data_IF_815483603179
#
_entry.id   IF_815483603179
#
_cell.length_a   1.000
_cell.length_b   1.000
_cell.length_c   1.000
_cell.angle_alpha   90.00
_cell.angle_beta   90.00
_cell.angle_gamma   90.00
#
_symmetry.space_group_name_H-M   'P 1'
#
loop_
_entity.id
_entity.type
_entity.pdbx_description
1 polymer ?
#
# COMPACT_ATOMS: atom_id res chain seq x y z
N UNK A 1 3.70 -2.19 13.62
CA UNK A 1 5.16 -1.38 13.80
C UNK A 1 4.62 0.15 13.13
N UNK A 2 5.56 1.20 13.81
CA UNK A 2 5.49 2.40 13.52
C UNK A 2 6.75 2.79 12.47
N UNK A 3 6.27 3.27 11.20
CA UNK A 3 6.98 3.95 10.39
C UNK A 3 6.99 5.55 9.91
N UNK A 4 7.78 6.22 9.06
CA UNK A 4 7.88 7.46 8.52
C UNK A 4 7.27 6.69 7.22
N UNK A 5 6.36 7.69 6.51
CA UNK A 5 6.03 7.73 5.32
C UNK A 5 7.02 8.09 4.58
N UNK A 6 7.34 7.50 3.08
CA UNK A 6 7.90 8.07 2.22
C UNK A 6 7.40 7.94 0.77
N UNK A 7 7.21 8.99 -0.05
CA UNK A 7 6.68 9.18 -1.43
C UNK A 7 7.76 8.77 -2.62
N UNK A 8 7.09 7.84 -3.55
CA UNK A 8 8.36 7.71 -4.70
C UNK A 8 8.56 8.94 -5.49
N UNK A 9 7.38 9.43 -5.69
CA UNK A 9 7.29 10.83 -6.69
C UNK A 9 7.51 11.82 -5.55
N UNK A 10 7.96 13.43 -5.68
CA UNK A 10 7.65 14.10 -4.87
C UNK A 10 6.49 14.98 -5.47
N UNK A 11 5.88 14.86 -6.44
CA UNK A 11 4.98 16.39 -6.42
C UNK A 11 3.36 15.50 -6.17
N UNK A 12 3.23 14.09 -5.98
CA UNK A 12 1.88 13.24 -5.72
C UNK A 12 1.86 13.59 -4.46
N UNK A 13 0.25 13.87 -3.55
CA UNK A 13 -0.20 14.11 -2.74
C UNK A 13 -0.28 12.92 -1.74
N UNK A 14 0.30 12.60 -0.54
CA UNK A 14 -0.20 11.75 0.10
C UNK A 14 -1.10 11.92 1.36
N UNK A 15 -1.65 10.68 1.50
CA UNK A 15 -2.94 10.65 2.28
C UNK A 15 -3.53 9.22 2.75
N UNK A 16 -4.06 9.57 4.12
CA UNK A 16 -4.52 8.45 4.22
C UNK A 16 -5.58 8.11 4.57
N UNK A 17 -6.19 7.03 3.94
CA UNK A 17 -7.32 6.41 3.22
C UNK A 17 -8.12 5.59 4.25
N UNK A 18 -9.03 5.81 4.00
CA UNK A 18 -10.34 4.11 4.88
C UNK A 18 -10.51 3.47 3.61
N UNK A 19 -9.73 2.27 3.46
CA UNK A 19 -9.70 1.52 2.47
C UNK A 19 -10.90 0.74 2.37
N UNK A 20 -11.64 0.54 3.64
CA UNK A 20 -13.15 -0.23 3.48
C UNK A 20 -13.95 0.72 2.59
N UNK A 21 -14.15 2.12 2.89
CA UNK A 21 -14.92 2.51 1.62
C UNK A 21 -14.58 2.57 0.06
N UNK A 22 -13.27 1.89 -0.16
CA UNK A 22 -13.10 1.45 -1.49
C UNK A 22 -12.59 0.15 -1.92
N UNK A 23 -13.14 -1.11 -0.71
CA UNK A 23 -12.60 -2.23 -1.90
C UNK A 23 -13.66 -2.70 -2.93
N UNK A 24 -15.13 -1.89 -2.99
CA UNK A 24 -15.97 -2.06 -4.21
C UNK A 24 -15.29 -1.92 -5.45
N UNK A 25 -14.29 -0.60 -5.85
CA UNK A 25 -13.60 -0.41 -6.55
C UNK A 25 -12.61 -0.62 -7.11
N UNK A 26 -11.81 -1.46 -5.90
CA UNK A 26 -10.85 -2.32 -6.10
C UNK A 26 -10.87 -3.45 -6.48
N UNK A 27 -12.24 -4.30 -6.73
CA UNK A 27 -12.73 -5.24 -6.76
C UNK A 27 -13.15 -5.72 -8.31
N UNK A 28 -13.58 -4.17 -8.80
CA UNK A 28 -13.96 -4.35 -10.25
C UNK A 28 -12.72 -4.23 -11.34
N UNK A 29 -12.64 -5.32 -12.50
CA UNK A 29 -11.93 -5.04 -13.75
C UNK A 29 -10.14 -5.08 -13.35
N UNK A 30 -9.72 -6.29 -12.53
CA UNK A 30 -8.33 -6.61 -12.66
C UNK A 30 -7.93 -7.98 -12.12
N UNK A 31 -7.13 -8.39 -12.77
CA UNK A 31 -6.51 -9.73 -12.28
C UNK A 31 -6.33 -9.50 -11.22
N UNK A 32 -7.08 -10.30 -10.59
CA UNK A 32 -6.81 -10.36 -8.84
C UNK A 32 -5.01 -10.49 -8.69
N UNK A 33 -4.60 -10.34 -7.59
CA UNK A 33 -3.09 -10.35 -7.38
C UNK A 33 -3.92 -11.81 -6.30
N UNK A 34 -2.49 -13.06 -7.12
CA UNK A 34 -3.11 -13.79 -6.97
C UNK A 34 -3.23 -13.98 -5.61
N UNK A 35 -4.63 -14.96 -5.30
CA UNK A 35 -5.16 -14.58 -3.85
C UNK A 35 -5.04 -13.97 -2.35
N UNK A 36 -5.90 -13.10 -2.02
CA UNK A 36 -5.53 -12.74 -1.10
C UNK A 36 -5.21 -13.02 0.08
N UNK A 37 -5.68 -14.50 0.01
CA UNK A 37 -5.56 -15.34 1.21
C UNK A 37 -4.23 -15.76 0.70
N UNK A 38 -3.61 -16.24 -0.03
CA UNK A 38 -2.32 -16.54 -0.06
C UNK A 38 -0.63 -15.41 0.07
N UNK A 39 -1.49 -14.53 -0.42
CA UNK A 39 -0.26 -13.11 0.47
C UNK A 39 0.31 -13.78 1.93
N UNK A 40 1.80 -13.74 2.26
CA UNK A 40 2.65 -14.15 3.48
C UNK A 40 2.03 -12.96 3.96
N UNK A 41 1.39 -13.39 5.72
CA UNK A 41 1.66 -12.14 6.72
C UNK A 41 3.13 -12.42 7.12
N UNK A 42 3.66 -11.47 6.03
CA UNK A 42 5.40 -10.87 6.27
C UNK A 42 5.21 -9.68 4.98
N UNK A 43 5.99 -8.61 5.94
CA UNK A 43 6.38 -7.38 4.57
C UNK A 43 7.93 -8.08 3.88
N UNK A 44 7.65 -7.38 2.67
CA UNK A 44 8.93 -7.30 1.70
C UNK A 44 9.89 -6.10 2.64
N UNK A 45 10.97 -6.50 2.43
CA UNK A 45 12.08 -5.18 2.97
C UNK A 45 12.08 -4.25 2.09
N UNK A 46 12.02 -4.44 0.91
CA UNK A 46 12.01 -3.70 -0.45
C UNK A 46 10.72 -2.52 -0.04
N UNK A 47 9.55 -2.86 0.77
CA UNK A 47 8.89 -1.57 1.05
C UNK A 47 9.14 -0.38 1.97
N UNK A 48 10.22 -0.77 3.21
CA UNK A 48 10.77 0.21 3.61
C UNK A 48 12.12 -0.03 2.75
N UNK A 49 12.89 1.51 3.70
CA UNK A 49 13.82 1.67 3.48
C UNK A 49 14.63 2.13 5.05
N UNK A 50 15.97 1.54 5.41
CA UNK A 50 16.42 2.18 6.59
C UNK A 50 17.19 3.36 6.37
N UNK A 51 17.00 4.39 7.07
CA UNK A 51 17.72 5.56 7.08
C UNK A 51 18.32 6.39 8.71
N UNK A 52 19.48 6.05 9.33
CA UNK A 52 19.85 6.20 10.93
C UNK A 52 19.15 4.86 11.50
N UNK A 53 18.36 5.50 12.53
CA UNK A 53 17.68 5.10 12.89
C UNK A 53 16.12 4.92 12.87
N UNK A 54 15.38 5.82 11.99
CA UNK A 54 14.16 5.07 11.26
C UNK A 54 14.00 4.58 10.16
N UNK A 55 12.44 3.84 10.06
CA UNK A 55 12.44 3.03 9.02
C UNK A 55 10.78 3.60 8.41
N UNK A 56 11.67 4.03 7.02
CA UNK A 56 10.64 4.35 6.02
C UNK A 56 9.94 3.22 4.94
N UNK A 57 8.66 3.56 4.98
CA UNK A 57 7.62 3.02 4.53
C UNK A 57 7.34 3.52 3.32
N UNK A 58 7.47 3.01 1.93
CA UNK A 58 6.87 3.47 0.34
C UNK A 58 5.66 3.73 -0.14
N UNK A 59 5.06 4.26 0.39
CA UNK A 59 3.77 4.34 0.14
C UNK A 59 3.20 3.50 -1.29
N UNK A 60 1.99 2.84 -1.57
CA UNK A 60 1.69 2.37 -2.57
C UNK A 60 1.04 3.73 -3.40
N UNK A 61 1.57 3.87 -4.60
CA UNK A 61 0.80 4.95 -5.87
C UNK A 61 -0.46 4.67 -6.39
N UNK A 62 -1.51 5.01 -6.48
CA UNK A 62 -3.20 4.87 -6.36
C UNK A 62 -3.51 5.89 -7.19
N UNK A 63 -4.13 5.71 -8.56
CA UNK A 63 -4.81 6.21 -9.27
C UNK A 63 -6.83 5.84 -9.77
N UNK A 64 -7.24 6.67 -9.98
CA UNK A 64 -8.51 6.34 -10.23
C UNK A 64 -8.69 6.45 -11.89
N UNK A 65 -9.22 5.55 -12.12
CA UNK A 65 -9.37 4.70 -13.40
C UNK A 65 -11.18 5.45 -13.86
N UNK A 66 -11.52 6.47 -14.13
CA UNK A 66 -13.12 6.99 -14.25
C UNK A 66 -13.77 6.50 -15.27
N UNK A 67 -13.12 5.69 -16.17
CA UNK A 67 -13.94 5.09 -17.55
C UNK A 67 -13.90 3.73 -16.84
N UNK A 68 -13.31 2.95 -16.13
CA UNK A 68 -13.62 1.74 -15.30
C UNK A 68 -14.57 1.97 -14.26
N UNK A 69 -14.47 3.01 -13.96
CA UNK A 69 -14.82 3.10 -12.08
C UNK A 69 -13.66 2.16 -11.15
N UNK A 70 -12.70 1.86 -11.23
CA UNK A 70 -11.84 1.17 -10.85
C UNK A 70 -10.18 2.12 -9.97
N UNK A 71 -9.69 1.65 -8.99
CA UNK A 71 -8.56 2.12 -8.82
C UNK A 71 -7.91 1.38 -9.40
N UNK A 72 -6.57 2.10 -9.92
CA UNK A 72 -5.32 1.54 -10.05
C UNK A 72 -4.53 1.46 -9.43
N UNK A 73 -3.28 0.87 -10.16
CA UNK A 73 -1.40 0.95 -9.27
C UNK A 73 -0.39 1.01 -10.08
N UNK A 74 -0.12 2.12 -9.77
CA UNK A 74 1.43 2.30 -10.20
C UNK A 74 2.22 1.62 -9.72
N UNK A 75 2.37 1.66 -8.12
CA UNK A 75 3.05 -0.07 -7.69
C UNK A 75 2.02 -0.17 -6.00
N UNK A 76 2.82 -1.06 -5.78
CA UNK A 76 2.08 -1.44 -4.00
C UNK A 76 1.00 -1.95 -4.11
N UNK A 77 0.56 -2.90 -5.12
CA UNK A 77 -0.93 -3.17 -5.29
C UNK A 77 -0.91 -4.30 -3.83
N UNK A 78 0.34 -5.19 -4.20
CA UNK A 78 0.70 -6.34 -3.03
C UNK A 78 0.31 -5.72 -1.38
N UNK A 79 1.26 -4.72 -1.24
CA UNK A 79 1.62 -4.52 -0.29
C UNK A 79 0.27 -3.94 0.59
N UNK A 80 -0.56 -2.75 -0.42
CA UNK A 80 -1.78 -2.66 0.08
C UNK A 80 -2.83 -3.83 0.26
N UNK A 81 -3.02 -4.92 -0.73
CA UNK A 81 -3.67 -5.90 -0.42
C UNK A 81 -3.25 -6.93 0.83
N UNK A 82 -2.14 -6.80 1.28
CA UNK A 82 -1.62 -7.31 2.54
C UNK A 82 -1.91 -6.64 3.94
N UNK A 83 -2.22 -5.17 3.85
CA UNK A 83 -2.20 -4.23 4.87
C UNK A 83 -3.51 -4.34 5.51
N UNK A 84 -4.63 -4.36 4.10
CA UNK A 84 -6.06 -4.31 3.97
C UNK A 84 -6.56 -5.20 4.67
N UNK A 85 -5.35 -6.45 4.77
CA UNK A 85 -6.19 -7.69 6.10
C UNK A 85 -6.12 -7.31 7.27
N UNK A 86 -5.12 -6.84 7.99
CA UNK A 86 -5.09 -6.55 8.97
C UNK A 86 -5.43 -5.33 10.16
N UNK A 87 -5.51 -3.83 8.69
CA UNK A 87 -5.85 -2.98 9.91
C UNK A 87 -6.51 -2.50 7.49
N UNK A 88 -7.92 -1.03 8.40
CA UNK A 88 -8.64 -0.34 7.54
C UNK A 88 -8.22 0.43 7.17
N UNK A 89 -7.15 1.18 8.12
CA UNK A 89 -6.48 2.94 7.02
C UNK A 89 -4.84 2.38 6.59
N UNK A 90 -5.09 2.77 5.18
CA UNK A 90 -3.83 2.81 4.34
C UNK A 90 -3.10 4.27 3.81
N UNK A 91 -1.93 4.09 4.34
CA UNK A 91 -1.55 5.56 3.14
C UNK A 91 -1.13 5.13 2.67
N UNK A 92 -1.30 6.18 0.90
CA UNK A 92 -1.04 6.17 -0.57
C UNK A 92 -0.47 7.61 -1.03
N UNK A 93 -0.19 7.13 -2.36
CA UNK A 93 -0.01 8.47 -2.83
C UNK A 93 -0.82 8.48 -4.14
N UNK A 94 -1.38 9.58 -4.32
CA UNK A 94 -2.28 10.23 -5.49
C UNK A 94 -1.45 11.04 -6.52
N UNK A 95 -1.32 11.14 -7.77
CA UNK A 95 -1.36 11.89 -8.74
C UNK A 95 -2.39 12.87 -8.89
N UNK A 96 -1.73 14.31 -9.13
CA UNK A 96 -3.39 15.06 -9.53
C UNK A 96 -3.98 15.51 -8.58
N UNK A 97 -4.88 16.52 -9.09
CA UNK A 97 -5.89 17.43 -8.38
C UNK A 97 -6.66 16.72 -7.47
N UNK A 98 -6.55 17.05 -6.72
CA UNK A 98 -8.10 16.42 -5.32
C UNK A 98 -9.41 16.12 -6.26
N UNK A 99 -9.79 17.15 -7.19
CA UNK A 99 -11.56 16.49 -7.94
C UNK A 99 -11.04 15.54 -8.74
N UNK A 100 -9.92 14.79 -9.58
CA UNK A 100 -9.80 13.63 -10.11
C UNK A 100 -9.89 12.25 -9.36
N UNK A 101 -10.03 12.64 -7.97
CA UNK A 101 -9.57 11.19 -7.48
C UNK A 101 -10.77 10.57 -7.07
N UNK A 102 -12.16 10.95 -7.58
CA UNK A 102 -13.26 10.42 -8.01
C UNK A 102 -13.19 9.94 -6.38
N UNK A 103 -13.74 8.55 -5.96
CA UNK A 103 -14.05 8.02 -4.79
C UNK A 103 -13.15 7.97 -3.70
N UNK A 104 -11.85 7.73 -4.13
CA UNK A 104 -11.02 8.58 -2.92
C UNK A 104 -10.96 9.38 -2.31
N UNK A 105 -11.16 10.62 -2.71
CA UNK A 105 -11.59 11.94 -2.08
C UNK A 105 -12.24 11.35 -0.74
N UNK A 106 -13.98 10.85 -1.60
CA UNK A 106 -14.53 10.46 -0.17
C UNK A 106 -13.87 9.76 0.77
N UNK A 107 -12.51 8.82 0.62
CA UNK A 107 -11.73 7.74 1.55
C UNK A 107 -10.80 8.57 2.67
N UNK A 108 -10.61 9.37 2.06
CA UNK A 108 -9.71 10.62 2.71
C UNK A 108 -10.15 10.54 4.18
N UNK A 109 -9.26 10.08 5.45
CA UNK A 109 -8.99 10.67 6.37
C UNK A 109 -8.23 11.47 7.05
N UNK A 110 -7.19 11.85 6.39
CA UNK A 110 -6.14 12.87 6.25
C UNK A 110 -4.87 13.21 5.38
N UNK A 111 -4.95 14.45 5.17
CA UNK A 111 -3.30 14.41 4.57
C UNK A 111 -2.40 13.71 5.47
N UNK A 112 -1.25 13.90 4.33
CA UNK A 112 0.28 13.21 4.99
C UNK A 112 1.57 13.60 4.42
N UNK A 113 2.54 13.87 4.99
CA UNK A 113 3.71 14.79 4.37
C UNK A 113 4.69 13.85 4.67
N UNK A 114 5.79 13.82 3.37
CA UNK A 114 6.83 12.82 3.55
C UNK A 114 7.61 13.15 5.23
N UNK A 115 7.77 11.86 5.93
CA UNK A 115 8.51 11.83 6.89
C UNK A 115 7.05 11.52 8.21
N UNK A 116 5.71 11.84 7.99
CA UNK A 116 4.74 11.32 8.80
C UNK A 116 5.17 10.35 9.37
N UNK A 117 4.29 10.14 10.70
CA UNK A 117 4.64 8.66 11.31
C UNK A 117 2.96 8.34 11.25
N UNK A 118 3.05 6.81 10.94
CA UNK A 118 2.24 6.05 10.72
C UNK A 118 2.33 4.41 11.23
N UNK A 119 0.86 4.09 11.24
CA UNK A 119 0.95 2.46 11.96
C UNK A 119 0.93 1.70 10.83
N UNK A 120 1.67 0.46 10.56
CA UNK A 120 1.22 -0.44 9.82
C UNK A 120 1.33 -1.54 11.11
N UNK A 121 0.38 -2.63 10.15
CA UNK A 121 0.74 -3.92 11.08
C UNK A 121 1.94 -4.33 11.63
N UNK A 122 2.08 -5.34 12.61
CA UNK A 122 3.29 -5.26 13.27
C UNK A 122 3.44 -6.78 12.55
N UNK A 123 4.20 -7.17 11.44
CA UNK A 123 4.11 -8.22 10.44
C UNK A 123 5.74 -8.16 10.60
N UNK A 124 6.21 -9.76 10.24
CA UNK A 124 7.87 -9.77 10.60
C UNK A 124 8.19 -9.26 8.56
N UNK A 125 9.40 -8.71 8.73
CA UNK A 125 10.11 -8.26 7.42
C UNK A 125 10.86 -9.62 7.26
N UNK A 126 10.72 -9.89 5.76
CA UNK A 126 11.45 -11.36 4.96
C UNK A 126 12.49 -10.49 4.18
N UNK A 127 13.43 -10.78 3.91
CA UNK A 127 14.85 -10.43 3.15
C UNK A 127 14.48 -10.98 2.03
N UNK A 128 15.41 -10.39 0.95
CA UNK A 128 14.90 -10.57 -0.27
C UNK A 128 15.32 -12.37 -1.01
N UNK A 129 16.53 -13.08 -0.01
CA UNK A 129 16.06 -13.97 0.03
C UNK A 129 15.06 -15.19 -0.03
N UNK A 130 14.79 -14.93 1.47
CA UNK A 130 14.07 -15.48 1.78
C UNK A 130 12.31 -15.22 1.20
N UNK A 131 12.05 -14.27 0.69
CA UNK A 131 10.73 -13.84 -0.22
C UNK A 131 10.79 -14.64 -1.84
N UNK A 132 12.45 -14.57 -2.00
CA UNK A 132 12.29 -15.69 -3.33
C UNK A 132 12.08 -17.13 -3.30
N UNK A 133 12.76 -17.36 -1.86
CA UNK A 133 12.31 -19.10 -1.55
C UNK A 133 11.00 -19.50 -1.10
N UNK A 134 10.05 -18.10 -0.87
CA UNK A 134 8.54 -18.20 -0.29
C UNK A 134 7.72 -18.83 -1.25
N UNK A 135 8.02 -17.45 -2.66
CA UNK A 135 7.50 -17.68 -4.20
C UNK A 135 7.99 -19.10 -4.55
N UNK A 136 9.00 -19.75 -4.56
CA UNK A 136 9.28 -21.11 -5.20
C UNK A 136 8.84 -22.38 -4.06
N UNK A 137 8.32 -21.81 -3.76
CA UNK A 137 7.63 -23.27 -2.58
C UNK A 137 8.53 -23.52 -1.62
N UNK A 138 9.91 -23.16 -1.08
CA UNK A 138 10.96 -24.17 -0.70
C UNK A 138 11.19 -23.63 0.76
N UNK A 139 10.11 -22.99 1.65
CA UNK A 139 9.87 -22.02 2.89
C UNK A 139 9.59 -22.97 3.60
N UNK A 140 10.22 -23.29 4.49
CA UNK A 140 9.35 -24.50 5.68
C UNK A 140 8.80 -23.64 6.76
N UNK A 141 7.74 -24.11 7.50
CA UNK A 141 6.68 -22.96 8.09
C UNK A 141 6.78 -23.23 9.60
#
# INVERSE_FOLDING_TARGET
MLARILKRVPDDKCVLVDWTSLDRHWFSGQIRPPDRAALFDKYLWLWFKGQGDALWFEVPEVGWDSAAETISFTNGRNRTALITKHQRYVPVALEGDESEWGPVRGAVVRPLEDGDLVILPDLPILSSDEWDRCMRGEAEW
#
